data_IF_665774599404
#
_entry.id   IF_665774599404
#
_cell.length_a   1.000
_cell.length_b   1.000
_cell.length_c   1.000
_cell.angle_alpha   90.00
_cell.angle_beta   90.00
_cell.angle_gamma   90.00
#
_symmetry.space_group_name_H-M   'P 1'
#
loop_
_entity.id
_entity.type
_entity.pdbx_description
1 polymer ?
#
# COMPACT_ATOMS: atom_id res chain seq x y z
N UNK A 1 -37.15 42.12 34.41
CA UNK A 1 -36.73 42.67 33.10
C UNK A 1 -35.77 43.55 33.31
N UNK A 2 -34.89 43.33 32.35
CA UNK A 2 -33.54 43.72 32.11
C UNK A 2 -32.00 43.31 33.15
N UNK A 3 -31.67 42.21 32.68
CA UNK A 3 -30.15 42.55 32.48
C UNK A 3 -30.02 40.89 31.44
N UNK A 4 -30.17 40.81 30.58
CA UNK A 4 -29.46 39.47 29.41
C UNK A 4 -29.32 40.56 28.38
N UNK A 5 -27.75 40.95 28.24
CA UNK A 5 -27.17 41.48 26.86
C UNK A 5 -25.72 41.93 27.72
N UNK A 6 -24.58 40.83 28.43
CA UNK A 6 -23.16 41.23 28.05
C UNK A 6 -22.44 40.45 27.65
N UNK A 7 -22.35 39.21 27.72
CA UNK A 7 -22.03 38.04 27.70
C UNK A 7 -21.80 37.20 26.26
N UNK A 8 -21.84 37.68 25.42
CA UNK A 8 -22.41 37.39 23.55
C UNK A 8 -20.98 38.57 22.86
N UNK A 9 -19.77 38.35 23.17
CA UNK A 9 -19.33 39.48 22.22
C UNK A 9 -17.59 39.32 22.90
N UNK A 10 -17.51 38.10 23.27
CA UNK A 10 -16.06 37.71 23.16
C UNK A 10 -15.85 36.12 22.55
N UNK A 11 -16.69 35.38 21.60
CA UNK A 11 -16.34 34.54 21.55
C UNK A 11 -17.15 34.61 19.31
N UNK A 12 -16.34 35.39 18.74
CA UNK A 12 -16.60 35.72 17.44
C UNK A 12 -15.74 36.20 16.68
N UNK A 13 -14.69 36.66 17.13
CA UNK A 13 -13.09 37.21 16.70
C UNK A 13 -12.22 35.78 16.72
N UNK A 14 -12.09 34.65 17.63
CA UNK A 14 -11.41 33.92 18.09
C UNK A 14 -11.59 32.66 17.18
N UNK A 15 -12.67 32.67 16.33
CA UNK A 15 -13.02 31.30 15.25
C UNK A 15 -12.35 31.62 14.27
N UNK A 16 -12.17 32.59 13.64
CA UNK A 16 -11.49 33.22 12.40
C UNK A 16 -10.19 33.55 12.68
N UNK A 17 -9.08 33.28 13.54
CA UNK A 17 -7.92 32.72 13.85
C UNK A 17 -7.24 31.72 13.47
N UNK A 18 -8.45 30.98 13.62
CA UNK A 18 -8.05 28.99 14.13
C UNK A 18 -8.83 28.63 12.82
N UNK A 19 -9.15 29.64 11.84
CA UNK A 19 -9.49 28.74 10.12
C UNK A 19 -8.78 29.13 9.39
N UNK A 20 -7.33 30.04 9.94
CA UNK A 20 -6.43 30.46 9.02
C UNK A 20 -5.18 29.37 8.97
N UNK A 21 -4.82 28.83 10.07
CA UNK A 21 -3.77 27.60 10.10
C UNK A 21 -3.80 26.03 9.90
N UNK A 22 -5.33 25.74 9.23
CA UNK A 22 -5.25 24.39 8.35
C UNK A 22 -4.40 24.44 6.97
N UNK A 23 -3.55 25.70 6.06
CA UNK A 23 -3.07 25.29 5.46
C UNK A 23 -1.85 25.09 5.20
N UNK A 24 -1.36 24.82 6.20
CA UNK A 24 0.79 24.33 6.11
C UNK A 24 0.80 23.63 7.23
N UNK A 25 0.80 22.07 6.88
CA UNK A 25 1.30 21.28 7.11
C UNK A 25 2.35 21.00 6.67
N UNK A 26 3.63 21.50 6.92
CA UNK A 26 4.96 21.63 6.15
C UNK A 26 5.72 19.93 6.20
N UNK A 27 5.45 19.37 5.07
CA UNK A 27 6.75 18.23 4.98
C UNK A 27 8.07 19.07 4.83
N UNK A 28 8.48 18.59 6.18
CA UNK A 28 9.86 18.56 6.92
C UNK A 28 10.56 17.28 6.81
N UNK A 29 10.54 16.71 5.95
CA UNK A 29 11.80 15.84 5.48
C UNK A 29 13.00 16.03 6.64
N UNK A 30 13.45 15.81 7.25
CA UNK A 30 14.56 15.76 8.00
C UNK A 30 16.08 14.87 6.74
N UNK A 31 16.32 16.19 6.11
CA UNK A 31 17.73 15.88 5.54
C UNK A 31 18.90 16.33 6.28
N UNK A 32 19.56 14.80 6.12
CA UNK A 32 21.21 14.84 6.82
C UNK A 32 21.62 16.51 6.78
N UNK A 33 22.27 17.05 7.76
CA UNK A 33 22.80 18.68 7.28
C UNK A 33 24.59 17.90 6.89
N UNK A 34 24.79 18.45 5.45
CA UNK A 34 26.07 18.39 4.84
C UNK A 34 26.66 19.82 5.46
N UNK A 35 27.96 19.61 5.71
CA UNK A 35 28.74 21.02 6.23
C UNK A 35 29.67 22.00 4.46
N UNK A 36 28.82 23.01 4.63
CA UNK A 36 29.26 23.82 3.58
C UNK A 36 30.73 24.08 3.41
N UNK A 37 31.41 23.79 3.27
CA UNK A 37 33.22 24.59 3.09
C UNK A 37 32.94 25.43 2.04
N UNK A 38 33.33 26.93 1.72
CA UNK A 38 32.96 27.41 0.49
C UNK A 38 34.61 27.70 -0.21
N UNK A 39 34.58 27.73 -1.54
CA UNK A 39 35.43 28.42 -2.38
C UNK A 39 34.66 29.28 -3.80
N UNK A 40 35.42 30.10 -3.66
CA UNK A 40 35.36 31.19 -4.60
C UNK A 40 34.36 31.40 -6.13
N UNK A 41 33.97 31.80 -6.46
CA UNK A 41 33.65 32.21 -8.05
C UNK A 41 34.81 32.93 -8.61
N UNK A 42 35.50 32.10 -9.51
CA UNK A 42 36.09 32.44 -10.96
C UNK A 42 35.10 33.07 -12.28
N UNK A 43 35.35 34.04 -12.60
CA UNK A 43 35.11 34.26 -14.12
C UNK A 43 35.72 33.30 -14.88
N UNK A 44 35.33 32.91 -16.04
CA UNK A 44 36.13 32.63 -17.34
C UNK A 44 35.58 32.99 -18.57
N UNK A 45 35.95 33.50 -19.34
CA UNK A 45 35.30 33.92 -20.50
C UNK A 45 34.87 33.45 -21.52
N UNK A 46 33.91 34.28 -21.86
CA UNK A 46 33.24 33.80 -23.31
C UNK A 46 34.48 33.52 -24.52
N UNK A 47 34.25 32.91 -25.02
CA UNK A 47 34.63 32.35 -26.30
C UNK A 47 33.88 32.09 -27.25
N UNK A 48 33.76 32.45 -28.51
CA UNK A 48 32.13 31.90 -29.37
C UNK A 48 33.02 31.45 -30.36
N UNK A 49 32.13 30.05 -30.83
CA UNK A 49 32.07 29.21 -31.05
C UNK A 49 30.38 29.05 -32.03
N UNK A 50 30.83 29.64 -33.48
CA UNK A 50 29.40 29.07 -34.12
C UNK A 50 29.56 27.92 -34.78
N UNK A 51 29.09 26.96 -33.76
CA UNK A 51 28.81 26.02 -34.78
C UNK A 51 27.13 25.86 -35.46
N UNK A 52 27.40 25.95 -36.82
CA UNK A 52 26.05 25.67 -37.14
C UNK A 52 25.37 24.58 -36.91
N UNK A 53 24.75 24.24 -35.91
CA UNK A 53 23.92 22.73 -36.42
C UNK A 53 22.45 22.76 -37.12
N UNK A 54 22.71 22.56 -38.39
CA UNK A 54 21.59 22.04 -38.89
C UNK A 54 20.67 21.76 -38.15
N UNK A 55 19.22 22.06 -38.00
CA UNK A 55 18.21 21.74 -36.91
C UNK A 55 17.48 20.22 -37.70
N UNK A 56 18.01 19.17 -37.21
CA UNK A 56 18.16 17.70 -37.71
C UNK A 56 16.38 18.09 -37.20
N UNK A 57 15.34 17.66 -38.02
CA UNK A 57 14.05 17.52 -37.67
C UNK A 57 13.56 16.20 -36.82
N UNK A 58 14.43 15.58 -36.06
CA UNK A 58 14.17 15.13 -35.30
C UNK A 58 13.68 14.89 -33.98
N UNK A 59 12.47 16.07 -33.54
CA UNK A 59 12.17 16.33 -31.94
C UNK A 59 11.82 14.57 -31.57
N UNK A 60 12.81 14.26 -30.59
CA UNK A 60 13.06 12.95 -30.12
C UNK A 60 11.93 12.59 -29.34
N UNK A 61 11.24 11.46 -30.45
CA UNK A 61 10.03 11.05 -29.72
C UNK A 61 10.22 10.35 -28.70
N UNK A 62 9.29 10.59 -27.46
CA UNK A 62 9.46 10.33 -26.02
C UNK A 62 9.28 8.63 -26.05
N UNK A 63 9.79 7.83 -25.33
CA UNK A 63 9.57 6.77 -25.25
C UNK A 63 8.12 5.77 -25.12
N UNK A 64 7.21 4.95 -25.68
CA UNK A 64 6.09 5.37 -24.96
C UNK A 64 6.18 4.22 -23.81
N UNK A 65 4.96 4.49 -22.86
CA UNK A 65 4.78 3.97 -21.15
C UNK A 65 3.71 3.53 -21.13
N UNK A 66 3.05 2.14 -20.44
CA UNK A 66 1.72 2.04 -20.30
C UNK A 66 1.49 2.22 -18.85
N UNK A 67 0.35 3.25 -18.45
CA UNK A 67 0.31 3.69 -16.90
C UNK A 67 -0.99 2.99 -16.53
N UNK A 68 -1.00 2.06 -15.40
CA UNK A 68 -2.46 1.70 -14.37
C UNK A 68 -1.60 2.26 -13.57
N UNK A 69 -2.26 3.47 -12.56
CA UNK A 69 -2.24 4.74 -11.66
C UNK A 69 -3.03 5.41 -11.78
N UNK A 70 -3.77 5.20 -10.46
CA UNK A 70 -5.22 6.49 -10.43
C UNK A 70 -4.48 7.59 -10.25
N UNK A 71 -4.95 8.64 -10.98
CA UNK A 71 -4.24 10.15 -10.93
C UNK A 71 -3.69 10.61 -9.78
N UNK A 72 -2.35 10.73 -9.99
CA UNK A 72 -1.33 11.48 -8.99
C UNK A 72 -0.61 12.85 -9.86
N UNK A 73 -1.03 13.91 -9.59
CA UNK A 73 -0.28 15.38 -10.24
C UNK A 73 1.06 15.39 -10.84
N UNK A 74 1.50 15.22 -9.73
CA UNK A 74 2.90 15.67 -10.14
C UNK A 74 4.02 13.99 -10.52
N UNK A 75 3.14 13.06 -9.73
CA UNK A 75 4.10 12.19 -10.64
C UNK A 75 3.37 11.28 -12.16
N UNK A 76 2.87 12.16 -12.46
CA UNK A 76 2.02 11.82 -13.84
C UNK A 76 3.11 13.08 -14.58
N UNK A 77 3.16 14.65 -14.37
CA UNK A 77 3.83 15.02 -14.69
C UNK A 77 5.15 15.16 -14.61
N UNK A 78 6.31 14.54 -13.91
CA UNK A 78 7.30 14.06 -14.09
C UNK A 78 7.82 12.97 -14.83
N UNK A 79 6.35 12.08 -15.12
CA UNK A 79 7.06 10.98 -15.91
C UNK A 79 6.51 11.24 -17.54
N UNK A 80 5.79 12.71 -17.87
CA UNK A 80 5.21 13.14 -19.15
C UNK A 80 6.57 13.91 -19.40
N UNK A 81 7.47 14.11 -18.37
CA UNK A 81 9.19 15.00 -19.22
C UNK A 81 9.55 14.01 -19.84
N UNK A 82 9.36 12.60 -19.31
CA UNK A 82 10.31 11.90 -19.95
C UNK A 82 10.06 10.56 -21.22
N UNK A 83 8.59 10.69 -20.72
CA UNK A 83 7.68 9.35 -21.38
C UNK A 83 6.73 9.98 -21.94
N UNK A 84 6.22 9.22 -23.45
CA UNK A 84 5.06 9.27 -23.78
C UNK A 84 3.99 8.49 -23.18
N UNK A 85 3.37 8.91 -22.17
CA UNK A 85 2.31 8.12 -21.02
C UNK A 85 0.94 8.36 -21.83
N UNK A 86 0.74 6.49 -22.00
CA UNK A 86 -0.15 5.75 -22.12
C UNK A 86 -0.94 5.48 -21.42
N UNK A 87 -1.90 6.62 -20.50
CA UNK A 87 -2.99 6.33 -19.23
C UNK A 87 -4.34 5.59 -19.26
N UNK A 88 -4.18 4.28 -18.86
CA UNK A 88 -5.07 3.65 -19.14
C UNK A 88 -6.90 3.99 -18.45
N UNK A 89 -6.59 4.85 -17.34
CA UNK A 89 -7.47 5.62 -16.54
C UNK A 89 -8.08 6.30 -17.56
N UNK A 90 -7.36 7.71 -18.13
CA UNK A 90 -7.69 8.35 -18.58
C UNK A 90 -8.59 8.45 -19.92
N UNK A 91 -8.17 7.06 -20.61
CA UNK A 91 -8.40 6.68 -21.69
C UNK A 91 -9.97 6.63 -21.76
N UNK A 92 -10.76 6.08 -20.86
CA UNK A 92 -12.11 5.43 -20.24
C UNK A 92 -12.24 3.93 -21.24
N UNK A 93 -11.53 3.92 -21.79
CA UNK A 93 -11.47 2.06 -22.32
C UNK A 93 -11.85 1.12 -22.02
N UNK A 94 -11.79 0.02 -22.47
CA UNK A 94 -11.83 -1.03 -21.84
C UNK A 94 -10.07 -1.61 -21.01
N UNK A 95 -10.04 -2.92 -20.68
CA UNK A 95 -8.64 -2.98 -20.78
C UNK A 95 -8.01 -3.27 -21.99
N UNK A 96 -8.87 -4.40 -22.48
CA UNK A 96 -8.51 -5.16 -23.73
C UNK A 96 -8.45 -3.97 -24.87
N UNK A 97 -9.53 -3.34 -25.29
CA UNK A 97 -9.22 -2.00 -26.24
C UNK A 97 -8.05 -1.18 -26.47
N UNK A 98 -7.73 -1.03 -24.82
CA UNK A 98 -6.65 -0.23 -24.87
C UNK A 98 -5.36 -1.08 -25.00
N UNK A 99 -4.88 -1.84 -24.42
CA UNK A 99 -3.76 -2.35 -24.69
C UNK A 99 -4.02 -2.65 -26.48
N UNK A 100 -4.82 -3.09 -27.34
CA UNK A 100 -4.88 -3.56 -28.49
C UNK A 100 -4.43 -1.89 -29.40
N UNK A 101 -5.06 -0.68 -28.67
CA UNK A 101 -4.80 0.36 -29.06
C UNK A 101 -3.09 0.93 -29.05
N UNK A 102 -2.44 0.50 -27.50
CA UNK A 102 -1.29 0.34 -27.55
C UNK A 102 -0.58 0.01 -28.25
N UNK A 103 -0.55 -1.39 -28.55
CA UNK A 103 0.05 -2.49 -29.87
C UNK A 103 0.69 -1.66 -30.84
N UNK A 104 -1.35 -1.35 -31.71
CA UNK A 104 -1.72 -0.72 -32.68
C UNK A 104 -0.59 0.62 -33.15
N UNK A 105 0.16 1.13 -31.65
CA UNK A 105 0.55 2.44 -31.93
C UNK A 105 1.89 2.26 -32.99
N UNK A 106 2.15 3.38 -33.47
CA UNK A 106 3.32 3.64 -34.07
C UNK A 106 4.82 3.08 -33.49
N UNK A 107 4.61 3.64 -31.76
CA UNK A 107 6.02 3.09 -31.44
C UNK A 107 5.46 2.84 -30.06
N UNK A 108 5.07 1.08 -30.06
CA UNK A 108 4.39 0.23 -29.20
C UNK A 108 5.15 0.17 -27.89
N UNK A 109 4.35 0.21 -26.85
CA UNK A 109 5.46 0.04 -25.08
C UNK A 109 6.11 -1.26 -24.77
N UNK A 110 7.49 -0.42 -24.69
CA UNK A 110 8.27 -1.71 -23.96
C UNK A 110 8.11 -1.74 -22.45
N UNK A 111 7.42 -0.63 -21.92
CA UNK A 111 7.69 -0.94 -19.94
C UNK A 111 6.00 -0.38 -19.74
N UNK A 112 5.78 -1.12 -18.78
CA UNK A 112 4.27 -0.65 -17.88
C UNK A 112 4.53 -0.51 -16.64
N UNK A 113 3.93 0.85 -16.22
CA UNK A 113 4.00 0.48 -15.06
C UNK A 113 2.54 0.37 -13.83
N UNK A 114 2.54 -0.31 -13.30
CA UNK A 114 1.44 -1.03 -12.82
C UNK A 114 1.92 -0.65 -10.57
N UNK A 115 0.72 -0.75 -10.56
CA UNK A 115 0.15 -0.20 -9.33
C UNK A 115 -0.73 -1.88 -8.71
N UNK A 116 0.03 -2.16 -7.49
CA UNK A 116 -0.57 -2.98 -6.96
C UNK A 116 -1.90 -3.19 -6.25
N UNK A 117 -2.61 -4.51 -5.98
CA UNK A 117 -3.76 -5.01 -6.01
C UNK A 117 -4.57 -5.34 -6.86
N UNK A 118 -4.26 -6.02 -7.90
CA UNK A 118 -4.27 -6.79 -9.15
C UNK A 118 -6.43 -6.72 -9.43
N UNK A 119 -6.84 -4.91 -8.87
CA UNK A 119 -7.94 -4.72 -9.30
C UNK A 119 -8.21 -4.64 -10.52
N UNK A 120 -7.90 -4.21 -11.11
CA UNK A 120 -7.69 -3.18 -12.68
C UNK A 120 -6.77 -3.37 -13.76
N UNK A 121 -5.26 -4.04 -13.64
CA UNK A 121 -4.61 -4.44 -14.13
C UNK A 121 -4.40 -5.99 -13.78
N UNK A 122 -3.94 -6.90 -14.49
CA UNK A 122 -3.25 -8.18 -14.29
C UNK A 122 -2.65 -8.84 -14.96
N UNK A 123 -1.03 -8.83 -15.15
CA UNK A 123 -0.18 -8.97 -15.75
C UNK A 123 -0.06 -10.30 -16.29
N UNK A 124 -1.02 -10.72 -16.91
CA UNK A 124 -1.10 -12.47 -17.26
C UNK A 124 -0.75 -12.63 -18.85
N UNK A 125 -1.08 -14.12 -19.15
CA UNK A 125 -0.10 -14.37 -20.27
C UNK A 125 -1.47 -12.98 -21.29
N UNK A 126 -2.34 -13.05 -21.13
CA UNK A 126 -3.51 -12.47 -22.06
C UNK A 126 -3.13 -11.05 -21.98
N UNK A 127 -2.58 -10.14 -20.86
CA UNK A 127 -1.76 -9.14 -21.12
C UNK A 127 -0.92 -8.72 -22.01
N UNK A 128 -0.03 -9.87 -21.62
CA UNK A 128 1.60 -10.20 -22.61
C UNK A 128 0.82 -10.53 -24.07
N UNK A 129 0.23 -10.99 -24.36
CA UNK A 129 -0.25 -10.90 -25.69
C UNK A 129 -0.46 -10.10 -26.49
N UNK A 130 -1.30 -9.57 -25.83
CA UNK A 130 -2.38 -8.00 -26.32
C UNK A 130 -1.29 -6.97 -26.22
N UNK A 131 -0.13 -7.50 -26.01
CA UNK A 131 1.09 -6.05 -25.68
C UNK A 131 2.55 -6.68 -26.08
N UNK A 132 3.14 -6.97 -26.83
CA UNK A 132 4.16 -8.43 -27.45
C UNK A 132 5.56 -7.91 -27.40
N UNK A 133 5.23 -6.00 -28.04
CA UNK A 133 6.34 -5.05 -27.35
C UNK A 133 6.87 -4.99 -25.77
N UNK A 134 6.35 -5.55 -24.79
CA UNK A 134 6.68 -5.09 -23.66
C UNK A 134 7.87 -6.32 -23.46
N UNK A 135 8.86 -5.16 -22.50
CA UNK A 135 9.94 -6.17 -21.76
C UNK A 135 10.14 -5.42 -20.62
N UNK A 136 9.78 -4.66 -20.40
CA UNK A 136 9.84 -4.69 -19.03
C UNK A 136 8.43 -4.07 -17.96
N UNK A 137 8.03 -4.25 -16.64
CA UNK A 137 7.19 -4.42 -15.76
C UNK A 137 7.58 -3.50 -14.44
N UNK A 138 7.46 -2.79 -14.13
CA UNK A 138 7.57 -2.15 -12.93
C UNK A 138 6.50 -2.12 -11.67
N UNK A 139 6.14 -2.42 -10.92
CA UNK A 139 5.10 -2.34 -10.09
C UNK A 139 5.55 -1.24 -8.89
N UNK A 140 4.72 -0.30 -8.29
CA UNK A 140 4.28 0.38 -7.77
C UNK A 140 4.63 0.12 -6.36
N UNK A 141 4.21 -1.47 -5.68
CA UNK A 141 4.24 -1.83 -4.50
C UNK A 141 5.14 -2.83 -4.54
N UNK A 142 4.69 -3.38 -3.22
CA UNK A 142 5.73 -4.61 -2.56
C UNK A 142 5.21 -5.61 -3.20
N UNK A 143 3.86 -6.21 -3.01
CA UNK A 143 3.26 -7.54 -3.40
C UNK A 143 3.33 -7.25 -5.13
N UNK A 144 3.54 -8.98 -5.52
CA UNK A 144 3.57 -8.95 -7.02
C UNK A 144 2.60 -9.93 -7.92
N UNK A 145 1.82 -10.41 -6.72
CA UNK A 145 0.22 -11.63 -6.79
C UNK A 145 -0.24 -11.37 -7.81
N UNK A 146 -0.07 -10.22 -8.80
CA UNK A 146 -1.24 -10.11 -9.59
C UNK A 146 -0.06 -9.95 -10.89
N UNK A 147 0.92 -10.58 -10.57
CA UNK A 147 1.93 -10.29 -11.77
C UNK A 147 2.35 -11.79 -12.19
N UNK A 148 2.38 -12.59 -13.34
CA UNK A 148 2.32 -13.57 -14.08
C UNK A 148 4.11 -13.95 -13.85
N UNK A 149 4.82 -13.76 -12.83
CA UNK A 149 6.52 -13.97 -12.85
C UNK A 149 7.07 -15.03 -13.74
N UNK A 150 6.53 -16.02 -13.50
CA UNK A 150 6.87 -17.19 -14.51
C UNK A 150 6.31 -16.96 -15.85
N UNK A 151 5.13 -16.34 -16.44
CA UNK A 151 5.17 -16.45 -17.92
C UNK A 151 5.55 -15.21 -18.30
N UNK A 152 6.17 -13.98 -17.17
CA UNK A 152 7.09 -12.30 -17.45
C UNK A 152 8.51 -13.46 -18.54
N UNK A 153 9.05 -14.16 -17.30
CA UNK A 153 10.27 -14.41 -17.02
C UNK A 153 10.25 -15.57 -18.55
N UNK A 154 9.15 -16.16 -18.62
CA UNK A 154 9.12 -17.09 -20.32
C UNK A 154 9.39 -16.55 -21.23
N UNK A 155 8.76 -15.23 -21.37
CA UNK A 155 8.81 -14.66 -22.81
C UNK A 155 10.41 -12.78 -22.41
N UNK A 156 10.59 -13.20 -21.58
CA UNK A 156 11.79 -12.57 -21.54
C UNK A 156 11.60 -10.90 -20.92
N UNK A 157 10.24 -11.39 -20.48
CA UNK A 157 10.27 -9.76 -19.53
C UNK A 157 10.85 -9.41 -18.29
N UNK A 158 11.26 -7.94 -18.28
CA UNK A 158 11.94 -7.85 -17.02
C UNK A 158 10.44 -7.40 -15.82
N UNK A 159 11.11 -7.81 -14.58
CA UNK A 159 10.16 -7.35 -14.03
C UNK A 159 10.62 -6.85 -12.46
N UNK A 160 10.26 -5.56 -12.15
CA UNK A 160 10.63 -4.81 -10.87
C UNK A 160 9.77 -4.43 -9.78
N UNK A 161 10.07 -4.32 -8.72
CA UNK A 161 8.92 -3.43 -7.88
C UNK A 161 9.83 -2.48 -6.81
N UNK A 162 8.88 -1.53 -5.72
CA UNK A 162 9.59 -0.48 -5.31
C UNK A 162 10.09 -1.00 -4.18
N UNK A 163 10.53 -2.18 -4.07
CA UNK A 163 11.61 -3.15 -3.16
C UNK A 163 11.00 -2.71 -1.27
N UNK A 164 11.93 -1.73 -0.93
CA UNK A 164 11.89 -1.31 0.56
C UNK A 164 11.14 -0.46 0.84
N UNK A 165 10.78 0.75 -0.30
CA UNK A 165 10.59 2.45 0.05
C UNK A 165 9.44 2.67 0.77
N UNK A 166 8.27 1.78 0.81
CA UNK A 166 6.97 1.82 2.08
C UNK A 166 7.03 1.12 3.19
N UNK A 167 7.70 0.29 3.38
CA UNK A 167 8.55 -0.58 4.41
C UNK A 167 8.28 0.05 5.90
N UNK A 168 8.83 1.19 6.33
CA UNK A 168 8.59 1.99 7.24
C UNK A 168 6.84 2.75 7.27
N UNK A 169 6.53 3.37 6.38
CA UNK A 169 5.14 3.62 6.99
C UNK A 169 3.81 2.53 6.30
N UNK A 170 4.00 1.47 6.15
CA UNK A 170 3.21 0.41 6.07
C UNK A 170 3.40 -0.41 7.61
N UNK A 171 4.38 -0.20 8.16
CA UNK A 171 5.15 -0.85 9.64
C UNK A 171 4.29 0.45 10.54
N UNK A 172 4.27 1.81 10.24
CA UNK A 172 3.94 2.42 11.57
C UNK A 172 2.07 2.21 11.39
N UNK A 173 1.77 2.26 10.00
CA UNK A 173 0.59 2.02 9.62
C UNK A 173 -0.43 1.04 10.43
N UNK A 174 0.52 -0.29 10.26
CA UNK A 174 -0.23 -1.67 10.88
C UNK A 174 -0.04 -1.15 13.00
N UNK A 175 1.01 -0.68 13.48
CA UNK A 175 1.10 -0.20 14.85
C UNK A 175 -0.28 0.91 14.88
N UNK A 176 -0.42 2.13 13.72
CA UNK A 176 -1.26 2.64 14.37
C UNK A 176 -2.34 2.17 14.30
N UNK A 177 -3.31 1.02 13.44
CA UNK A 177 -4.23 0.23 13.03
C UNK A 177 -4.76 -0.32 14.67
N UNK A 178 -3.56 -1.42 14.86
CA UNK A 178 -3.84 -1.82 16.10
C UNK A 178 -3.94 -1.04 17.42
N UNK A 179 -3.53 0.40 17.68
CA UNK A 179 -3.24 1.34 18.63
C UNK A 179 -5.41 1.88 18.48
N UNK A 180 -5.78 1.99 17.18
CA UNK A 180 -6.68 2.47 16.64
C UNK A 180 -8.26 1.53 17.65
N UNK A 181 -7.38 -0.01 16.86
CA UNK A 181 -8.44 -1.18 17.18
C UNK A 181 -8.66 -1.12 19.30
N UNK A 182 -7.21 -1.27 19.55
CA UNK A 182 -7.49 -1.81 21.18
C UNK A 182 -7.94 -0.17 21.90
N UNK A 183 -7.10 0.77 21.63
CA UNK A 183 -7.41 1.97 22.43
C UNK A 183 -8.91 2.26 21.72
N UNK A 184 -9.61 2.10 20.77
CA UNK A 184 -10.59 2.42 19.88
C UNK A 184 -10.75 3.85 19.29
N UNK A 185 -9.62 5.04 19.44
CA UNK A 185 -9.54 5.82 19.22
C UNK A 185 -10.31 6.69 18.09
N UNK A 186 -10.58 6.09 16.97
CA UNK A 186 -11.60 6.70 15.76
C UNK A 186 -13.09 6.51 16.09
N UNK A 187 -13.29 5.34 16.99
CA UNK A 187 -14.33 5.17 17.74
C UNK A 187 -14.92 6.42 18.84
N UNK A 188 -14.04 6.58 20.04
CA UNK A 188 -14.11 7.42 21.31
C UNK A 188 -14.23 8.86 19.93
N UNK A 189 -13.09 9.18 19.03
CA UNK A 189 -13.86 10.43 18.20
C UNK A 189 -14.87 10.79 17.72
N UNK A 190 -15.49 9.52 17.38
CA UNK A 190 -17.43 9.28 16.96
C UNK A 190 -17.96 9.41 17.94
N UNK A 191 -17.75 9.13 19.26
CA UNK A 191 -18.60 9.66 19.93
C UNK A 191 -19.23 10.83 20.22
N UNK A 192 -18.63 11.88 20.78
CA UNK A 192 -18.84 13.57 20.81
C UNK A 192 -19.83 14.00 19.69
N UNK A 193 -19.10 13.21 18.37
CA UNK A 193 -19.97 13.91 17.18
C UNK A 193 -21.02 13.55 17.11
N UNK A 194 -21.86 12.06 17.30
CA UNK A 194 -23.15 11.99 17.69
C UNK A 194 -23.74 12.51 19.10
N UNK A 195 -23.14 13.53 18.96
CA UNK A 195 -23.91 14.08 20.55
C UNK A 195 -23.97 13.21 22.22
N UNK A 196 -23.27 12.62 21.88
CA UNK A 196 -23.17 11.19 22.87
C UNK A 196 -21.50 11.85 23.87
N UNK A 197 -22.34 11.26 25.27
CA UNK A 197 -21.02 11.86 26.39
C UNK A 197 -21.18 11.29 27.30
N UNK A 198 -20.18 11.12 28.09
CA UNK A 198 -19.98 10.44 29.14
C UNK A 198 -20.63 11.00 30.17
N UNK A 199 -20.47 12.18 30.20
CA UNK A 199 -21.40 12.84 31.66
C UNK A 199 -22.83 12.91 31.48
N UNK A 200 -23.42 12.64 30.33
CA UNK A 200 -25.03 12.42 30.00
C UNK A 200 -25.45 10.86 30.34
N UNK A 201 -24.35 9.93 30.74
CA UNK A 201 -24.79 8.80 31.40
C UNK A 201 -23.95 7.89 29.58
N UNK A 202 -23.91 8.50 28.79
CA UNK A 202 -23.49 7.48 27.72
C UNK A 202 -22.05 6.44 28.00
N UNK A 203 -22.54 5.48 27.36
CA UNK A 203 -20.84 4.37 27.94
C UNK A 203 -20.13 4.25 26.80
N UNK A 204 -19.06 4.85 27.22
CA UNK A 204 -18.32 4.74 26.07
C UNK A 204 -17.12 3.64 26.68
N UNK A 205 -17.05 2.24 25.94
CA UNK A 205 -16.30 1.11 26.62
C UNK A 205 -14.78 1.59 26.55
N UNK A 206 -14.16 1.60 27.80
CA UNK A 206 -12.93 1.79 28.07
C UNK A 206 -12.10 0.84 26.99
N UNK A 207 -11.12 1.16 26.00
CA UNK A 207 -9.91 0.60 25.61
C UNK A 207 -9.03 -0.29 26.25
N UNK A 208 -8.38 -1.49 25.57
CA UNK A 208 -7.40 -2.49 26.09
C UNK A 208 -6.25 -2.03 25.54
N UNK A 209 -5.24 -2.04 26.79
CA UNK A 209 -3.97 -1.84 27.00
C UNK A 209 -2.76 -2.60 25.82
N UNK A 210 -2.65 -1.91 25.23
CA UNK A 210 -1.46 -2.69 24.12
C UNK A 210 -0.01 -2.92 24.72
N UNK A 211 0.14 -2.56 25.67
CA UNK A 211 1.69 -3.01 26.01
C UNK A 211 1.66 -4.26 27.41
N UNK A 212 1.99 -5.03 26.97
CA UNK A 212 2.51 -6.32 27.89
C UNK A 212 1.64 -7.73 26.91
N UNK A 213 0.94 -7.38 25.18
CA UNK A 213 0.40 -8.32 25.05
C UNK A 213 1.53 -9.03 24.06
N UNK A 214 1.02 -10.25 24.24
CA UNK A 214 1.36 -11.20 22.98
C UNK A 214 1.30 -11.10 21.78
N UNK A 215 1.92 -10.92 20.93
CA UNK A 215 2.19 -10.24 18.79
C UNK A 215 3.01 -11.07 18.29
N UNK A 216 1.78 -12.06 17.51
CA UNK A 216 2.05 -13.18 16.26
C UNK A 216 2.02 -12.76 14.95
N UNK A 217 2.96 -12.53 14.42
CA UNK A 217 3.41 -11.75 13.18
C UNK A 217 3.43 -12.76 12.20
N UNK A 218 2.57 -13.20 11.22
CA UNK A 218 2.69 -13.72 9.72
C UNK A 218 3.14 -13.77 9.10
N UNK A 219 4.46 -13.66 8.38
CA UNK A 219 5.75 -13.28 7.46
C UNK A 219 6.25 -12.02 8.42
N UNK A 220 7.73 -12.29 8.54
CA UNK A 220 8.80 -11.87 9.15
C UNK A 220 9.70 -11.16 8.39
N UNK A 221 9.18 -10.42 7.06
CA UNK A 221 10.08 -9.92 6.22
C UNK A 221 10.07 -8.83 6.63
N UNK A 222 10.52 -7.37 5.35
CA UNK A 222 11.08 -6.52 5.78
C UNK A 222 10.06 -5.75 6.78
N UNK A 223 8.62 -5.44 6.59
CA UNK A 223 7.69 -5.07 6.74
C UNK A 223 7.27 -5.51 8.41
N UNK A 224 7.58 -7.02 8.05
CA UNK A 224 7.38 -7.89 9.94
C UNK A 224 7.80 -7.30 10.84
N UNK A 225 9.45 -7.26 10.22
CA UNK A 225 10.42 -7.08 11.13
C UNK A 225 10.86 -5.24 11.79
N UNK A 226 10.40 -4.65 11.00
CA UNK A 226 9.59 -3.19 10.97
C UNK A 226 8.70 -2.94 12.37
N UNK A 227 7.28 -4.04 12.25
CA UNK A 227 6.49 -3.87 12.74
C UNK A 227 7.15 -4.68 14.46
N UNK A 228 7.63 -5.65 14.17
CA UNK A 228 7.97 -6.47 15.47
C UNK A 228 8.78 -5.32 16.49
N UNK A 229 9.74 -4.64 16.04
CA UNK A 229 10.68 -3.92 16.56
C UNK A 229 9.97 -2.71 16.76
N UNK A 230 9.34 -2.36 16.43
CA UNK A 230 8.40 -0.89 16.98
C UNK A 230 7.12 -1.52 18.44
N UNK A 231 6.52 -2.59 18.20
CA UNK A 231 5.91 -3.41 19.27
C UNK A 231 6.69 -3.68 20.29
N UNK A 232 7.99 -4.10 19.87
CA UNK A 232 8.58 -4.72 21.30
C UNK A 232 9.14 -3.10 21.85
N UNK A 233 9.02 -1.38 21.89
CA UNK A 233 9.27 -0.90 22.39
C UNK A 233 7.99 -0.56 23.18
N UNK A 234 6.81 -1.31 22.86
CA UNK A 234 5.35 -0.83 23.56
C UNK A 234 5.94 -1.96 25.12
N UNK A 235 6.93 -3.11 24.79
CA UNK A 235 6.91 -3.91 26.13
C UNK A 235 5.87 -4.97 25.50
N UNK A 236 5.99 -5.39 24.24
CA UNK A 236 4.85 -6.72 23.51
C UNK A 236 5.87 -7.57 23.62
N UNK A 237 5.21 -8.78 23.57
CA UNK A 237 6.21 -10.19 23.52
C UNK A 237 6.01 -10.74 21.83
N UNK A 238 6.91 -10.74 21.48
CA UNK A 238 6.90 -10.94 19.49
C UNK A 238 7.35 -12.62 19.64
N UNK A 239 6.29 -13.23 18.59
CA UNK A 239 6.60 -14.36 18.06
C UNK A 239 5.93 -14.08 16.45
N UNK A 240 6.41 -15.18 15.70
CA UNK A 240 6.48 -15.05 14.19
C UNK A 240 6.31 -16.60 13.57
N UNK A 241 5.44 -16.40 12.52
CA UNK A 241 5.15 -17.60 11.33
C UNK A 241 6.43 -17.04 9.97
N UNK A 242 6.60 -17.83 9.51
CA UNK A 242 7.37 -18.04 8.31
C UNK A 242 7.66 -19.28 7.68
N UNK A 243 7.95 -19.30 6.59
CA UNK A 243 8.32 -20.65 5.93
C UNK A 243 9.49 -21.52 6.20
N UNK A 244 10.61 -20.66 6.91
CA UNK A 244 11.57 -20.98 7.72
C UNK A 244 12.14 -19.85 8.47
N UNK A 245 12.76 -20.93 10.09
CA UNK A 245 13.12 -19.68 11.00
C UNK A 245 14.09 -18.69 10.59
N UNK A 246 14.16 -17.55 11.18
CA UNK A 246 15.13 -16.42 10.78
C UNK A 246 16.36 -16.57 11.87
N UNK A 247 17.55 -17.31 11.74
CA UNK A 247 18.69 -17.08 12.55
C UNK A 247 18.72 -15.84 13.03
N UNK A 248 18.86 -14.66 12.53
CA UNK A 248 18.84 -13.60 12.60
C UNK A 248 18.42 -12.58 13.60
N UNK A 249 17.06 -13.72 14.26
CA UNK A 249 16.16 -12.92 15.37
C UNK A 249 16.10 -13.39 16.45
N UNK A 250 15.56 -12.79 17.08
CA UNK A 250 15.44 -13.95 18.95
C UNK A 250 14.34 -13.97 18.98
N UNK A 251 13.07 -13.84 18.21
CA UNK A 251 11.67 -13.76 18.55
C UNK A 251 11.46 -15.40 18.12
N UNK A 252 10.27 -15.57 19.22
CA UNK A 252 9.63 -17.00 19.18
C UNK A 252 9.43 -17.28 17.86
N UNK A 253 9.79 -18.50 17.23
CA UNK A 253 9.30 -19.15 15.81
C UNK A 253 8.35 -20.00 16.27
N UNK A 254 7.10 -19.81 15.14
CA UNK A 254 6.21 -21.27 15.33
C UNK A 254 6.08 -21.65 13.66
N UNK A 255 5.91 -23.25 13.38
CA UNK A 255 6.24 -24.01 12.00
C UNK A 255 4.79 -23.54 11.23
N UNK A 256 3.37 -23.22 12.20
CA UNK A 256 2.08 -22.98 11.71
C UNK A 256 0.94 -21.84 11.68
N UNK A 257 0.57 -21.26 11.22
CA UNK A 257 0.06 -19.69 11.52
C UNK A 257 -1.17 -20.36 12.46
N UNK A 258 -1.47 -21.48 12.98
CA UNK A 258 -2.48 -21.99 13.59
C UNK A 258 -1.87 -21.71 15.28
N UNK A 259 -0.78 -22.56 15.30
CA UNK A 259 0.30 -22.61 16.71
C UNK A 259 0.56 -21.01 17.21
N UNK A 260 1.23 -20.02 16.17
CA UNK A 260 1.28 -18.86 16.49
C UNK A 260 -0.06 -18.12 16.98
N UNK A 261 -1.70 -18.64 16.26
CA UNK A 261 -2.47 -17.85 16.69
C UNK A 261 -2.99 -18.21 18.01
N UNK A 262 -3.16 -19.39 18.61
CA UNK A 262 -3.17 -19.64 20.32
C UNK A 262 -2.21 -19.23 21.03
N UNK A 263 -0.81 -18.74 20.62
CA UNK A 263 0.22 -18.18 21.60
C UNK A 263 -0.23 -16.53 21.38
N UNK A 264 -0.93 -16.03 20.76
CA UNK A 264 -1.49 -14.71 20.41
C UNK A 264 -2.38 -14.22 20.96
N UNK A 265 -2.02 -12.71 21.08
CA UNK A 265 -3.73 -11.62 21.57
C UNK A 265 -3.64 -11.06 20.73
N UNK A 266 -2.55 -10.58 19.30
CA UNK A 266 -3.28 -10.10 18.34
C UNK A 266 -2.16 -11.18 17.28
N UNK A 267 -2.41 -10.94 16.55
CA UNK A 267 -2.16 -11.44 15.20
C UNK A 267 -2.32 -10.62 13.96
N UNK A 268 -0.92 -10.13 13.50
CA UNK A 268 -0.75 -8.78 12.35
C UNK A 268 0.04 -10.23 11.28
N UNK A 269 -0.96 -9.99 10.20
CA UNK A 269 -0.91 -10.46 8.54
C UNK A 269 0.00 -9.14 7.60
N UNK A 270 1.76 -10.38 7.53
CA UNK A 270 2.38 -8.89 7.00
C UNK A 270 3.33 -9.71 5.77
N UNK A 271 2.44 -10.93 5.36
CA UNK A 271 3.25 -11.78 4.17
C UNK A 271 2.57 -11.88 2.82
N UNK A 272 3.67 -11.80 2.01
CA UNK A 272 2.70 -12.28 0.61
C UNK A 272 1.96 -13.38 0.32
N UNK A 273 0.83 -12.84 -0.43
CA UNK A 273 -0.41 -14.02 -1.58
C UNK A 273 0.27 -14.94 -2.09
N UNK A 274 0.19 -16.16 -1.82
CA UNK A 274 0.81 -16.96 -2.56
C UNK A 274 -0.44 -18.10 -2.38
N UNK A 275 -0.28 -19.55 -3.60
CA UNK A 275 -1.38 -20.45 -3.12
C UNK A 275 -1.36 -21.11 -1.49
N UNK A 276 -0.13 -21.09 -0.70
CA UNK A 276 -0.02 -21.36 0.78
C UNK A 276 -0.09 -20.37 1.63
N UNK A 277 -0.83 -19.52 1.06
CA UNK A 277 -0.97 -18.29 2.03
C UNK A 277 -2.43 -17.81 1.82
N UNK A 278 -3.02 -18.07 0.94
CA UNK A 278 -4.22 -17.75 0.50
C UNK A 278 -5.18 -18.65 1.57
N UNK A 279 -6.11 -17.79 2.70
CA UNK A 279 -6.99 -18.46 3.29
C UNK A 279 -5.93 -18.77 4.49
N UNK A 280 -4.95 -18.57 4.57
CA UNK A 280 -3.99 -19.31 5.74
C UNK A 280 -4.10 -18.88 7.15
N UNK A 281 -5.61 -18.02 7.35
CA UNK A 281 -5.93 -17.34 8.69
C UNK A 281 -7.68 -17.31 8.22
N UNK A 282 -7.81 -18.89 8.22
CA UNK A 282 -9.50 -19.57 8.29
C UNK A 282 -10.06 -19.57 9.51
N UNK A 283 -10.97 -20.03 10.07
CA UNK A 283 -11.87 -20.49 10.93
C UNK A 283 -11.27 -20.62 12.41
N UNK A 284 -10.15 -22.38 11.82
CA UNK A 284 -9.77 -22.89 13.01
C UNK A 284 -8.25 -21.92 13.48
N UNK A 285 -7.94 -20.89 13.02
CA UNK A 285 -6.83 -19.75 13.17
C UNK A 285 -7.47 -18.59 14.03
N UNK A 286 -8.56 -17.63 13.82
CA UNK A 286 -9.13 -17.28 14.90
C UNK A 286 -10.12 -17.98 15.99
N UNK A 287 -10.35 -18.98 15.33
CA UNK A 287 -10.79 -19.81 16.92
C UNK A 287 -9.83 -20.33 18.00
N UNK A 288 -8.09 -20.05 17.68
CA UNK A 288 -7.26 -20.66 18.22
C UNK A 288 -6.71 -19.27 18.60
N UNK A 289 -6.64 -18.16 17.78
CA UNK A 289 -6.64 -16.62 18.50
C UNK A 289 -7.72 -16.16 19.66
N UNK A 290 -8.58 -16.54 19.57
CA UNK A 290 -9.89 -16.80 20.92
C UNK A 290 -10.21 -15.00 20.75
N UNK A 291 -11.59 -15.31 21.77
CA UNK A 291 -12.57 -14.36 22.04
C UNK A 291 -12.33 -13.09 22.40
N UNK A 292 -10.80 -13.00 22.69
CA UNK A 292 -9.89 -11.48 23.25
C UNK A 292 -8.85 -10.87 22.38
N UNK A 293 -8.80 -12.13 21.41
CA UNK A 293 -8.07 -11.58 20.49
C UNK A 293 -8.28 -10.57 19.25
N UNK A 294 -7.47 -10.22 18.42
CA UNK A 294 -7.04 -9.02 17.53
C UNK A 294 -6.54 -9.51 16.21
N UNK A 295 -6.98 -9.40 15.16
CA UNK A 295 -6.35 -9.52 13.71
C UNK A 295 -5.90 -7.98 12.84
N UNK A 296 -4.76 -8.09 12.71
CA UNK A 296 -4.26 -6.68 12.07
C UNK A 296 -4.12 -7.40 10.36
N UNK A 297 -4.39 -6.97 9.58
CA UNK A 297 -4.28 -7.42 8.51
C UNK A 297 -4.20 -5.80 7.24
N UNK A 298 -2.17 -6.09 7.07
CA UNK A 298 -1.84 -5.05 6.10
C UNK A 298 -0.90 -5.99 4.78
N UNK A 299 -1.38 -7.15 4.30
CA UNK A 299 -0.44 -7.90 3.59
C UNK A 299 -1.49 -7.82 2.19
N UNK A 300 -2.91 -8.99 2.30
CA UNK A 300 -3.33 -9.16 1.05
C UNK A 300 -4.91 -9.56 1.82
N UNK A 301 -5.86 -9.59 1.29
CA UNK A 301 -7.80 -9.53 1.70
C UNK A 301 -7.32 -11.19 1.58
N UNK A 302 -6.96 -11.83 0.59
CA UNK A 302 -7.27 -13.29 0.44
C UNK A 302 -6.34 -14.16 1.73
N UNK A 303 -5.53 -13.48 2.25
CA UNK A 303 -4.52 -14.45 2.78
C UNK A 303 -6.21 -14.52 4.13
N UNK A 304 -6.37 -14.14 4.70
CA UNK A 304 -7.96 -14.09 5.49
C UNK A 304 -8.82 -14.43 5.20
N UNK A 305 -9.48 -16.05 5.34
CA UNK A 305 -10.87 -15.90 4.80
C UNK A 305 -11.89 -15.19 5.24
N UNK A 306 -12.22 -14.06 4.32
CA UNK A 306 -13.03 -12.95 5.03
C UNK A 306 -14.49 -13.43 5.60
N UNK A 307 -14.98 -14.78 4.84
CA UNK A 307 -16.24 -15.20 5.66
C UNK A 307 -15.86 -15.67 6.37
N UNK A 308 -15.13 -16.10 6.59
CA UNK A 308 -14.90 -16.89 8.70
C UNK A 308 -14.17 -15.95 9.47
N UNK A 309 -13.82 -14.73 8.72
CA UNK A 309 -13.52 -13.32 9.77
C UNK A 309 -14.91 -12.86 10.26
N UNK A 310 -15.70 -12.33 9.22
CA UNK A 310 -17.07 -11.66 9.48
C UNK A 310 -18.20 -12.60 10.25
N UNK A 311 -18.20 -14.02 10.06
CA UNK A 311 -18.53 -14.52 11.38
C UNK A 311 -17.91 -14.68 12.50
N UNK A 312 -16.45 -14.64 12.65
CA UNK A 312 -16.02 -14.55 13.86
C UNK A 312 -16.00 -13.22 14.82
N UNK A 313 -16.46 -12.28 14.34
CA UNK A 313 -16.64 -10.88 14.36
C UNK A 313 -17.69 -11.02 14.84
N UNK A 314 -18.81 -11.71 14.27
CA UNK A 314 -20.12 -11.69 14.39
C UNK A 314 -20.61 -12.46 15.65
N UNK A 315 -20.06 -13.45 15.55
CA UNK A 315 -20.31 -14.53 16.92
C UNK A 315 -19.27 -14.01 18.34
N UNK A 316 -19.04 -13.19 18.29
CA UNK A 316 -17.97 -13.27 19.44
C UNK A 316 -16.79 -13.58 19.53
N UNK A 317 -16.28 -14.67 18.48
CA UNK A 317 -14.79 -15.36 18.36
C UNK A 317 -13.46 -14.63 18.61
N UNK A 318 -13.80 -13.67 18.22
CA UNK A 318 -12.47 -12.91 18.12
C UNK A 318 -12.95 -11.07 19.13
N UNK A 319 -12.58 -10.43 19.41
CA UNK A 319 -12.31 -9.26 19.87
C UNK A 319 -12.56 -8.12 18.99
N UNK A 320 -11.80 -8.31 18.00
CA UNK A 320 -11.64 -7.16 16.92
C UNK A 320 -10.80 -7.62 15.70
N UNK A 321 -10.79 -6.61 14.78
CA UNK A 321 -10.40 -6.57 13.50
C UNK A 321 -9.56 -5.02 12.91
N UNK A 322 -8.48 -5.02 12.55
CA UNK A 322 -7.90 -3.69 12.06
C UNK A 322 -7.80 -4.13 10.21
N UNK A 323 -8.09 -4.00 9.17
CA UNK A 323 -8.14 -4.40 7.83
C UNK A 323 -7.54 -3.12 6.58
N UNK A 324 -6.61 -2.67 6.43
CA UNK A 324 -6.52 -2.09 5.06
C UNK A 324 -6.75 -2.69 3.71
N UNK A 325 -6.63 -4.13 3.24
CA UNK A 325 -6.85 -4.89 2.24
C UNK A 325 -8.13 -6.31 2.89
N UNK A 326 -8.87 -6.21 1.53
CA UNK A 326 -10.06 -6.57 1.20
C UNK A 326 -9.62 -8.04 0.28
N UNK A 327 -10.81 -9.08 0.47
CA UNK A 327 -11.14 -10.27 -0.75
C UNK A 327 -11.18 -9.89 -2.06
N UNK A 328 -11.76 -8.77 -2.25
CA UNK A 328 -12.62 -8.02 -3.12
C UNK A 328 -12.29 -6.11 -3.22
N UNK A 329 -11.26 -5.89 -4.19
CA UNK A 329 -11.34 -4.29 -4.28
C UNK A 329 -11.64 -3.85 -5.54
N UNK A 330 -12.41 -2.97 -5.14
CA UNK A 330 -12.98 -1.70 -4.24
C UNK A 330 -13.93 -2.63 -3.47
N UNK A 331 -14.37 -2.37 -2.25
CA UNK A 331 -15.17 -2.35 -1.30
C UNK A 331 -15.81 -0.77 -1.41
N UNK A 332 -16.84 -0.34 -2.21
CA UNK A 332 -17.58 0.55 -1.46
C UNK A 332 -18.77 -0.08 -1.63
N UNK A 333 -19.68 0.77 -0.38
CA UNK A 333 -20.82 -0.10 -0.14
C UNK A 333 -21.56 -0.49 -1.71
N UNK A 334 -22.76 -1.13 -1.02
CA UNK A 334 -23.89 -1.58 -2.30
C UNK A 334 -25.13 -0.16 -2.06
N UNK A 335 -23.89 0.86 -2.54
CA UNK A 335 -24.85 2.86 -3.11
C UNK A 335 -23.85 3.07 -3.98
N UNK A 336 -23.61 3.02 -5.31
CA UNK A 336 -22.76 4.23 -5.63
C UNK A 336 -22.47 3.72 -7.19
N UNK A 337 -23.75 4.40 -7.98
CA UNK A 337 -23.75 4.93 -9.01
C UNK A 337 -22.91 6.46 -9.29
N UNK A 338 -22.05 6.32 -9.67
CA UNK A 338 -20.99 7.56 -10.30
C UNK A 338 -22.03 8.62 -11.09
N UNK A 339 -22.11 9.92 -11.60
CA UNK A 339 -20.82 11.19 -11.51
C UNK A 339 -20.35 11.88 -10.97
N UNK A 340 -19.21 12.39 -10.93
CA UNK A 340 -18.80 13.51 -10.74
C UNK A 340 -18.40 14.36 -9.47
N UNK A 341 -17.19 15.06 -9.69
CA UNK A 341 -16.17 16.01 -8.86
C UNK A 341 -16.84 16.04 -6.99
N UNK A 342 -16.06 16.49 -6.45
CA UNK A 342 -16.23 17.05 -5.12
C UNK A 342 -17.38 17.08 -3.96
N UNK A 343 -17.77 15.99 -4.14
CA UNK A 343 -18.45 15.48 -2.56
C UNK A 343 -17.51 14.59 -1.57
N UNK A 344 -17.08 15.02 -0.41
CA UNK A 344 -17.07 14.63 1.03
C UNK A 344 -18.23 14.31 1.22
N UNK A 345 -18.68 13.08 1.42
CA UNK A 345 -19.81 12.57 2.30
C UNK A 345 -19.79 11.44 2.65
N UNK A 346 -20.41 10.78 3.57
CA UNK A 346 -19.91 9.44 4.41
C UNK A 346 -20.48 8.28 3.49
N UNK A 347 -19.93 7.09 3.84
CA UNK A 347 -20.55 6.10 3.58
C UNK A 347 -20.49 5.37 5.10
N UNK A 348 -21.56 4.26 5.02
CA UNK A 348 -21.88 2.94 6.53
C UNK A 348 -22.76 2.64 5.88
N UNK A 349 -22.84 1.50 6.14
CA UNK A 349 -23.90 0.55 6.81
C UNK A 349 -24.03 -0.98 6.09
N UNK A 350 -23.73 -1.47 6.59
CA UNK A 350 -24.85 -2.67 7.61
C UNK A 350 -25.78 -3.50 6.27
N UNK A 351 -26.59 -4.76 6.54
CA UNK A 351 -27.50 -4.99 6.46
C UNK A 351 -27.26 -6.48 6.54
N UNK A 352 -28.41 -7.52 7.33
CA UNK A 352 -29.25 -7.31 7.94
C UNK A 352 -29.66 -9.04 8.52
N UNK A 353 -29.94 -9.39 9.94
CA UNK A 353 -30.53 -11.06 10.20
C UNK A 353 -31.39 -10.62 11.16
N UNK A 354 -32.31 -10.92 10.85
CA UNK A 354 -33.95 -9.98 11.36
C UNK A 354 -34.17 -11.10 12.86
N UNK A 355 -34.44 -10.02 13.79
CA UNK A 355 -35.66 -10.93 14.65
C UNK A 355 -36.39 -9.72 15.46
N UNK A 356 -37.43 -10.07 15.61
CA UNK A 356 -38.23 -9.09 16.25
C UNK A 356 -37.96 -9.73 17.88
N UNK A 357 -38.22 -8.02 18.79
CA UNK A 357 -38.39 -7.80 19.92
C UNK A 357 -37.18 -7.77 20.78
N UNK A 358 -37.02 -6.47 21.68
CA UNK A 358 -35.68 -6.41 22.58
C UNK A 358 -35.11 -7.09 23.51
N UNK A 359 -34.19 -8.05 23.74
CA UNK A 359 -33.10 -8.12 25.06
C UNK A 359 -32.50 -6.76 25.55
N UNK A 360 -32.03 -6.79 26.79
CA UNK A 360 -31.20 -5.43 27.15
C UNK A 360 -30.45 -5.92 27.07
N UNK A 361 -29.26 -4.86 27.09
CA UNK A 361 -27.73 -5.05 26.69
C UNK A 361 -27.02 -6.03 27.48
N UNK A 362 -25.65 -6.19 27.77
CA UNK A 362 -24.50 -5.54 26.47
C UNK A 362 -23.75 -6.16 25.19
N UNK A 363 -23.93 -6.13 24.57
CA UNK A 363 -23.15 -6.19 22.93
C UNK A 363 -22.36 -5.03 22.17
N UNK A 364 -21.02 -4.49 22.57
CA UNK A 364 -20.45 -3.80 22.19
C UNK A 364 -19.72 -3.59 20.83
N UNK A 365 -20.14 -4.33 19.89
CA UNK A 365 -19.55 -4.66 18.29
C UNK A 365 -18.88 -3.48 17.58
N UNK A 366 -17.66 -3.64 17.72
CA UNK A 366 -17.17 -2.21 16.20
C UNK A 366 -15.75 -2.59 15.46
N UNK A 367 -16.01 -2.09 14.43
CA UNK A 367 -14.68 -1.82 13.57
C UNK A 367 -14.06 -0.82 13.26
N UNK A 368 -12.62 -0.58 13.41
CA UNK A 368 -12.33 0.41 13.33
C UNK A 368 -11.27 0.68 11.97
N UNK A 369 -11.41 1.54 11.39
CA UNK A 369 -11.06 2.25 10.40
C UNK A 369 -10.10 3.51 10.29
N UNK A 370 -8.86 4.22 9.72
CA UNK A 370 -7.83 5.11 10.18
C UNK A 370 -7.30 5.31 8.52
N UNK A 371 -8.53 5.71 7.11
CA UNK A 371 -7.83 6.13 6.25
C UNK A 371 -7.41 7.54 6.13
N UNK A 372 -6.19 7.66 6.22
CA UNK A 372 -5.69 9.07 5.14
C UNK A 372 -5.22 8.52 3.82
N UNK A 373 -5.23 8.87 2.76
CA UNK A 373 -4.89 8.53 1.59
C UNK A 373 -3.22 8.14 1.50
N UNK A 374 -2.45 7.55 1.82
CA UNK A 374 -0.83 7.43 1.65
C UNK A 374 -0.79 8.15 0.08
N UNK A 375 -1.37 8.83 -0.68
CA UNK A 375 -1.28 9.24 -2.12
C UNK A 375 -0.17 10.49 -1.60
N UNK A 376 0.88 10.20 -0.53
CA UNK A 376 1.81 11.28 -0.65
C UNK A 376 3.47 10.81 -0.08
N UNK A 377 3.22 9.26 -0.39
CA UNK A 377 4.70 8.65 0.08
C UNK A 377 5.29 9.03 -1.28
N UNK A 378 6.73 8.86 -1.33
CA UNK A 378 8.38 9.58 -1.79
C UNK A 378 8.02 9.53 -3.21
N UNK A 379 6.98 10.16 -3.74
CA UNK A 379 6.80 10.44 -5.46
C UNK A 379 8.47 10.54 -5.79
N UNK A 380 8.69 11.63 -5.31
CA UNK A 380 10.15 11.58 -5.75
C UNK A 380 11.46 10.67 -6.00
N UNK A 381 11.93 10.08 -4.54
CA UNK A 381 12.16 8.64 -4.78
C UNK A 381 12.10 7.74 -5.74
N UNK A 382 10.59 7.14 -6.11
CA UNK A 382 10.13 6.14 -6.65
C UNK A 382 10.24 7.16 -8.25
N UNK A 383 9.73 7.90 -8.79
CA UNK A 383 10.04 9.02 -9.58
C UNK A 383 11.92 8.44 -10.46
N UNK A 384 12.67 9.42 -9.36
CA UNK A 384 14.32 9.07 -9.60
C UNK A 384 14.59 7.62 -9.75
N UNK A 385 14.02 6.96 -9.05
CA UNK A 385 14.62 5.12 -9.41
C UNK A 385 13.66 4.51 -10.82
N UNK A 386 13.08 4.96 -11.16
CA UNK A 386 12.37 4.32 -12.62
C UNK A 386 13.15 5.40 -13.34
N UNK A 387 13.26 7.14 -13.37
CA UNK A 387 14.24 7.36 -14.11
C UNK A 387 15.29 6.89 -14.25
N UNK A 388 15.83 6.19 -13.46
CA UNK A 388 17.90 5.58 -13.94
C UNK A 388 17.46 4.46 -14.20
N UNK A 389 16.18 3.83 -14.50
CA UNK A 389 16.48 2.05 -14.27
C UNK A 389 15.66 1.79 -15.64
N UNK A 390 14.66 2.68 -16.09
CA UNK A 390 13.61 1.88 -17.14
C UNK A 390 14.37 2.09 -18.44
N UNK A 391 15.17 3.48 -18.73
CA UNK A 391 15.98 3.51 -20.11
C UNK A 391 17.07 2.37 -20.49
N UNK A 392 17.42 1.84 -19.40
CA UNK A 392 18.75 1.22 -19.51
C UNK A 392 17.94 -0.34 -19.63
N UNK A 393 16.88 -0.80 -19.15
CA UNK A 393 16.11 -1.67 -19.19
C UNK A 393 15.11 -2.06 -20.18
N UNK A 394 14.73 -0.96 -21.00
CA UNK A 394 14.16 -1.13 -21.73
C UNK A 394 15.18 -0.97 -23.01
N UNK A 395 16.52 -0.76 -23.29
CA UNK A 395 17.21 -0.60 -24.19
C UNK A 395 18.50 -2.19 -24.27
N UNK A 396 18.13 -2.88 -22.98
CA UNK A 396 18.90 -4.50 -22.79
C UNK A 396 18.47 -5.21 -24.52
N UNK A 397 19.26 -5.67 -25.03
CA UNK A 397 18.84 -6.90 -26.12
C UNK A 397 17.93 -7.89 -25.29
N UNK A 398 17.05 -8.75 -25.98
CA UNK A 398 16.44 -9.80 -25.17
C UNK A 398 17.67 -10.57 -25.22
N UNK A 399 17.84 -11.34 -24.54
CA UNK A 399 18.74 -12.94 -23.97
C UNK A 399 18.45 -14.00 -24.87
N UNK A 400 16.68 -14.14 -24.74
CA UNK A 400 16.52 -14.90 -25.86
C UNK A 400 16.63 -14.78 -27.71
N UNK A 401 17.14 -13.66 -28.11
CA UNK A 401 17.37 -13.47 -29.23
C UNK A 401 18.56 -14.17 -29.76
N UNK A 402 19.06 -14.50 -28.83
CA UNK A 402 20.74 -15.81 -28.95
C UNK A 402 20.48 -16.93 -28.88
N UNK A 403 19.11 -17.77 -28.52
CA UNK A 403 18.85 -19.08 -28.33
C UNK A 403 18.79 -20.17 -29.56
N UNK A 404 18.66 -19.35 -30.49
CA UNK A 404 18.33 -20.25 -31.57
C UNK A 404 19.36 -20.68 -32.44
N UNK A 405 20.65 -20.36 -32.28
CA UNK A 405 21.87 -21.57 -32.64
C UNK A 405 23.13 -21.98 -31.44
N UNK A 406 22.09 -22.98 -30.39
CA UNK A 406 23.59 -23.53 -30.16
C UNK A 406 22.64 -24.96 -29.45
N UNK A 407 23.47 -25.79 -30.01
CA UNK A 407 22.79 -27.15 -29.60
C UNK A 407 23.17 -27.53 -28.22
N UNK A 408 22.71 -28.21 -27.13
CA UNK A 408 22.95 -28.19 -25.30
C UNK A 408 24.12 -29.13 -25.19
N UNK A 409 25.82 -28.41 -24.75
CA UNK A 409 26.23 -29.57 -23.90
C UNK A 409 26.14 -29.52 -22.37
N UNK A 410 25.98 -30.22 -21.64
CA UNK A 410 25.84 -30.13 -20.14
C UNK A 410 27.00 -29.74 -19.27
N UNK A 411 26.93 -29.05 -18.45
CA UNK A 411 27.69 -29.35 -17.33
C UNK A 411 27.19 -28.58 -16.59
N UNK A 412 26.98 -28.56 -15.15
CA UNK A 412 27.06 -27.94 -13.85
C UNK A 412 27.71 -26.99 -13.04
N UNK A 413 27.65 -26.35 -12.36
CA UNK A 413 28.18 -25.41 -11.49
C UNK A 413 28.34 -23.71 -11.91
N UNK A 414 28.24 -22.68 -10.93
CA UNK A 414 28.94 -21.63 -10.49
C UNK A 414 28.23 -20.33 -11.55
N UNK A 415 27.45 -19.60 -10.58
CA UNK A 415 27.51 -18.12 -10.67
C UNK A 415 26.70 -17.53 -9.39
N UNK A 416 26.96 -18.09 -8.12
CA UNK A 416 26.88 -16.88 -6.83
C UNK A 416 28.28 -15.80 -7.18
N UNK A 417 27.80 -14.69 -6.33
CA UNK A 417 28.76 -13.42 -6.24
C UNK A 417 29.27 -12.70 -7.20
N UNK A 418 28.37 -11.31 -7.17
CA UNK A 418 29.17 -10.26 -6.85
C UNK A 418 27.99 -8.84 -7.44
N UNK A 419 27.72 -8.11 -5.74
CA UNK A 419 27.01 -7.11 -5.20
C UNK A 419 27.08 -6.86 -3.72
N UNK A 420 28.34 -6.49 -3.65
CA UNK A 420 29.42 -5.60 -2.42
C UNK A 420 30.32 -5.18 -3.13
N UNK A 421 29.81 -3.60 -3.64
CA UNK A 421 30.68 -2.62 -3.49
C UNK A 421 29.97 -0.96 -3.96
#
# INVERSE_FOLDING_TARGET
MKKINSLNRHKVEDDRQIAMDHRHWRNTDESPRQQTSGCSLRTARTVGFRISVMASSAAEQLPALLLFRVREIDFHAALRERYRVLDFFTSGETLPAFLAAADADADPPRAALIVGGGTRARVDAAFLDAVPSLRFVFNTGAGMDHIDLAECARRGVAVANSGTVYSTDVADHAVGMLLDVLRRVSAAQRFPRRGLSPLLGDYHPLGTKVGGKRVGIIGLGNIGMLIAKRLEAFGCAISYNSRKPKESVSYKYFATVHDLASESDVLVVACALSKETRHVVNRDVLDALGKDGVVINIGRGPIIDEADLVAALGEERIAGAGLDVFEKEPKPSSSASAPTEDTTAGIGATDEVASSQPPKLPSCRHWGWASTPLSSLPIAAEVEWLNHNIPQRIAAPNPNSKLRKAKPKRTHEAIATSLER
#
